data_IF_242038529068
#
_entry.id   IF_242038529068
#
_cell.length_a   1.000
_cell.length_b   1.000
_cell.length_c   1.000
_cell.angle_alpha   90.00
_cell.angle_beta   90.00
_cell.angle_gamma   90.00
#
_symmetry.space_group_name_H-M   'P 1'
#
loop_
_entity.id
_entity.type
_entity.pdbx_description
1 polymer ?
#
# COMPACT_ATOMS: atom_id res chain seq x y z
N UNK A 1 -10.59 -20.82 -1.66
CA UNK A 1 -10.64 -20.65 -0.84
C UNK A 1 -9.94 -18.40 -1.37
N UNK A 2 -10.89 -17.45 -1.72
CA UNK A 2 -10.78 -16.52 -2.48
C UNK A 2 -9.65 -15.60 -2.38
N UNK A 3 -8.56 -15.12 -2.90
CA UNK A 3 -7.74 -14.00 -2.26
C UNK A 3 -7.59 -13.23 -1.41
N UNK A 4 -8.90 -12.58 -1.44
CA UNK A 4 -9.98 -11.63 -0.04
C UNK A 4 -9.59 -12.83 0.90
N UNK A 5 -10.20 -13.98 0.95
CA UNK A 5 -10.54 -15.05 2.58
C UNK A 5 -9.06 -14.68 3.18
N UNK A 6 -7.57 -15.32 2.24
CA UNK A 6 -6.69 -15.22 2.23
C UNK A 6 -6.28 -14.40 2.84
N UNK A 7 -6.47 -12.92 2.40
CA UNK A 7 -6.01 -11.84 3.12
C UNK A 7 -6.92 -11.59 4.30
N UNK A 8 -7.89 -11.99 4.34
CA UNK A 8 -8.75 -11.65 6.00
C UNK A 8 -8.23 -12.97 6.83
N UNK A 9 -7.57 -13.99 6.56
CA UNK A 9 -7.43 -14.88 7.32
C UNK A 9 -6.05 -14.42 8.05
N UNK A 10 -5.17 -13.85 7.56
CA UNK A 10 -4.04 -12.41 7.81
C UNK A 10 -4.16 -11.61 9.03
N UNK A 11 -5.71 -11.31 9.17
CA UNK A 11 -5.85 -10.50 10.36
C UNK A 11 -6.07 -11.31 11.72
N UNK A 12 -6.55 -13.03 11.67
CA UNK A 12 -6.73 -13.29 12.69
C UNK A 12 -5.68 -13.62 13.96
N UNK A 13 -4.51 -13.61 13.34
CA UNK A 13 -3.40 -14.12 14.09
C UNK A 13 -1.98 -12.82 13.80
N UNK A 14 -2.44 -11.77 13.60
CA UNK A 14 -1.05 -10.85 13.24
C UNK A 14 0.18 -10.89 14.11
N UNK A 15 1.34 -11.38 13.23
CA UNK A 15 2.27 -11.56 14.21
C UNK A 15 3.71 -10.04 14.00
N UNK A 16 4.00 -9.73 14.41
CA UNK A 16 5.88 -8.88 14.42
C UNK A 16 6.70 -9.63 13.72
N UNK A 17 7.06 -9.17 12.83
CA UNK A 17 8.68 -10.07 12.36
C UNK A 17 9.06 -9.15 11.98
N UNK A 18 10.38 -10.07 11.91
CA UNK A 18 11.79 -8.70 11.92
C UNK A 18 12.22 -8.00 10.32
N UNK A 19 11.48 -8.63 9.50
CA UNK A 19 11.58 -7.59 8.40
C UNK A 19 10.48 -6.17 8.37
N UNK A 20 9.31 -6.53 9.30
CA UNK A 20 8.61 -5.76 9.77
C UNK A 20 9.35 -4.55 9.98
N UNK A 21 9.79 -5.00 11.50
CA UNK A 21 10.45 -3.51 11.94
C UNK A 21 11.77 -2.85 11.41
N UNK A 22 12.54 -3.75 10.48
CA UNK A 22 13.59 -3.90 9.02
C UNK A 22 12.78 -2.43 8.44
N UNK A 23 12.00 -2.90 8.25
CA UNK A 23 11.00 -1.73 6.88
C UNK A 23 10.64 -0.50 7.95
N UNK A 24 9.99 -0.61 8.96
CA UNK A 24 9.70 0.50 9.99
C UNK A 24 10.65 1.46 9.93
N UNK A 25 12.18 1.15 10.51
CA UNK A 25 13.03 1.72 10.42
C UNK A 25 13.80 2.66 9.14
N UNK A 26 13.68 1.87 8.16
CA UNK A 26 13.82 2.07 6.67
C UNK A 26 13.04 3.19 6.32
N UNK A 27 11.59 2.94 6.55
CA UNK A 27 10.54 4.41 6.82
C UNK A 27 10.53 5.30 7.22
N UNK A 28 11.23 5.43 8.16
CA UNK A 28 11.22 6.71 9.37
C UNK A 28 12.81 6.97 9.17
N UNK A 29 13.55 6.78 8.58
CA UNK A 29 14.62 7.14 8.16
C UNK A 29 14.56 7.87 7.01
N UNK A 30 13.80 7.45 5.71
CA UNK A 30 13.66 7.61 4.33
C UNK A 30 12.88 9.03 4.56
N UNK A 31 11.64 9.06 5.52
CA UNK A 31 10.28 9.68 5.71
C UNK A 31 11.14 11.55 6.01
N UNK A 32 11.94 10.98 7.12
CA UNK A 32 12.60 12.36 7.52
C UNK A 32 13.42 12.88 6.54
N UNK A 33 14.37 12.34 5.88
CA UNK A 33 15.05 12.80 5.21
C UNK A 33 14.36 13.36 3.41
N UNK A 34 13.44 12.81 3.45
CA UNK A 34 12.69 13.90 2.20
C UNK A 34 11.67 14.79 2.34
N UNK A 35 12.02 15.06 3.96
CA UNK A 35 10.87 15.84 4.22
C UNK A 35 10.77 17.55 4.07
N UNK A 36 11.97 17.48 3.52
CA UNK A 36 11.99 18.91 2.40
C UNK A 36 12.27 19.34 0.94
N UNK A 37 11.87 18.09 0.07
CA UNK A 37 12.05 17.82 -0.77
C UNK A 37 10.90 19.13 -1.60
N UNK A 38 11.20 19.58 -2.75
CA UNK A 38 9.81 19.92 -3.56
C UNK A 38 8.79 19.33 -3.65
N UNK A 39 7.98 18.08 -3.35
CA UNK A 39 7.29 18.01 -4.07
C UNK A 39 6.73 17.73 -2.58
N UNK A 40 7.00 17.20 -1.43
CA UNK A 40 6.78 17.59 -0.04
C UNK A 40 5.95 18.94 0.54
N UNK A 41 6.79 19.98 0.48
CA UNK A 41 6.53 21.48 0.18
C UNK A 41 5.39 21.41 -0.84
N UNK A 42 5.14 21.35 -1.86
CA UNK A 42 3.57 21.60 -2.49
C UNK A 42 2.81 20.59 -1.99
N UNK A 43 2.67 19.61 -1.67
CA UNK A 43 1.97 18.72 -1.16
C UNK A 43 1.31 19.41 0.27
N UNK A 44 1.97 19.71 1.09
CA UNK A 44 2.08 20.42 2.15
C UNK A 44 1.08 21.97 1.81
N UNK A 45 1.44 22.78 0.84
CA UNK A 45 0.84 24.09 0.55
C UNK A 45 -0.66 23.64 -0.02
N UNK A 46 -0.98 22.48 -0.24
CA UNK A 46 -2.71 22.41 -0.15
C UNK A 46 -3.08 22.49 0.69
N UNK A 47 -2.96 21.66 1.96
CA UNK A 47 -3.98 22.08 2.87
C UNK A 47 -2.96 22.18 4.17
N UNK A 48 -2.75 23.24 4.29
CA UNK A 48 -1.20 23.60 5.42
C UNK A 48 -2.01 23.37 7.10
N UNK A 49 -3.34 23.05 7.21
CA UNK A 49 -3.76 23.13 8.72
C UNK A 49 -4.68 21.65 8.58
N UNK A 50 -4.27 20.64 8.04
CA UNK A 50 -4.39 19.18 7.73
C UNK A 50 -2.97 18.22 8.60
N UNK A 51 -3.61 17.99 9.86
CA UNK A 51 -3.15 17.11 10.44
C UNK A 51 -3.81 15.81 10.62
N UNK A 52 -5.02 15.35 9.95
CA UNK A 52 -5.58 14.02 10.32
C UNK A 52 -4.21 12.95 9.76
N UNK A 53 -4.80 11.87 10.14
CA UNK A 53 -4.06 10.21 10.28
C UNK A 53 -3.78 10.36 8.65
N UNK A 54 -4.38 10.51 8.23
CA UNK A 54 -4.45 9.99 6.73
C UNK A 54 -3.98 10.79 5.97
N UNK A 55 -3.85 12.42 6.43
CA UNK A 55 -2.94 13.10 5.64
C UNK A 55 -1.74 13.06 6.00
N UNK A 56 -1.08 12.91 7.45
CA UNK A 56 -0.10 12.61 7.80
C UNK A 56 0.58 11.11 7.17
N UNK A 57 0.02 9.95 6.72
CA UNK A 57 -0.02 9.28 5.97
C UNK A 57 0.87 9.06 4.57
N UNK A 58 -0.22 10.67 3.91
CA UNK A 58 0.21 10.74 2.03
C UNK A 58 1.40 11.95 2.44
N UNK A 59 1.52 12.37 3.49
CA UNK A 59 2.75 13.16 3.28
C UNK A 59 4.29 12.67 3.49
N UNK A 60 4.05 11.60 4.49
CA UNK A 60 4.84 10.80 5.38
C UNK A 60 5.58 9.77 3.92
N UNK A 61 4.41 9.05 3.40
CA UNK A 61 4.86 8.10 2.25
C UNK A 61 5.61 8.64 1.00
N UNK A 62 5.03 10.01 1.16
CA UNK A 62 5.74 10.75 -0.44
C UNK A 62 7.10 10.93 0.27
N UNK A 63 6.99 11.89 1.74
CA UNK A 63 8.59 12.30 1.91
C UNK A 63 9.47 10.78 1.87
N UNK A 64 8.92 9.62 2.11
CA UNK A 64 10.08 8.74 1.98
C UNK A 64 10.61 7.88 0.66
N UNK A 65 9.70 8.36 -0.32
CA UNK A 65 9.62 7.93 -1.72
C UNK A 65 10.31 9.14 -2.50
N UNK A 66 10.25 10.86 -1.84
CA UNK A 66 11.33 11.57 -2.83
C UNK A 66 12.21 11.75 -2.26
N UNK A 67 12.92 11.09 -0.95
CA UNK A 67 14.08 11.28 -0.31
C UNK A 67 15.45 10.56 -1.07
N UNK A 68 16.71 11.33 -1.31
CA UNK A 68 17.89 10.86 -1.91
C UNK A 68 18.37 9.66 -2.22
N UNK A 69 17.89 8.99 -3.21
CA UNK A 69 17.91 7.61 -3.36
C UNK A 69 16.53 6.88 -2.63
N UNK A 70 15.47 7.39 -2.52
CA UNK A 70 14.70 6.95 -2.66
C UNK A 70 14.04 5.77 -3.68
N UNK A 71 12.83 5.15 -3.52
CA UNK A 71 12.71 3.85 -4.57
C UNK A 71 11.84 4.99 -5.66
N UNK A 72 11.74 6.12 -5.77
CA UNK A 72 10.94 7.16 -7.03
C UNK A 72 11.56 7.66 -7.66
N UNK A 73 13.40 7.89 -6.79
CA UNK A 73 14.27 7.93 -7.77
C UNK A 73 15.28 7.24 -8.48
N UNK A 74 14.61 5.36 -8.68
CA UNK A 74 15.20 4.36 -9.23
C UNK A 74 14.23 4.27 -10.60
N UNK A 75 13.48 5.03 -11.17
CA UNK A 75 12.76 4.86 -11.95
C UNK A 75 13.73 4.37 -13.54
N UNK A 76 14.34 3.34 -12.83
CA UNK A 76 15.32 2.35 -14.19
C UNK A 76 14.46 1.46 -13.76
N UNK A 77 12.68 0.98 -14.40
CA UNK A 77 12.60 -0.37 -15.06
C UNK A 77 13.90 -0.30 -16.06
N UNK A 78 14.15 -1.42 -16.09
CA UNK A 78 15.40 -1.80 -16.95
C UNK A 78 14.40 -2.36 -18.57
N UNK A 79 14.41 -1.38 -19.27
CA UNK A 79 13.76 -1.91 -20.59
C UNK A 79 14.46 -2.96 -20.85
N UNK A 80 13.93 -4.23 -21.06
CA UNK A 80 14.02 -5.31 -21.86
C UNK A 80 14.45 -6.60 -20.92
N UNK A 81 13.51 -7.14 -21.26
CA UNK A 81 13.75 -9.06 -21.59
C UNK A 81 13.40 -9.51 -19.78
N UNK A 82 12.58 -10.09 -19.73
CA UNK A 82 12.23 -10.73 -19.22
C UNK A 82 13.15 -12.30 -19.07
N UNK A 83 13.48 -12.25 -17.58
CA UNK A 83 14.22 -14.16 -17.89
C UNK A 83 13.16 -15.11 -17.79
N UNK A 84 13.44 -15.54 -19.15
CA UNK A 84 12.57 -16.90 -19.41
C UNK A 84 13.11 -17.80 -18.28
N UNK A 85 12.74 -18.39 -17.42
CA UNK A 85 13.38 -19.77 -16.71
C UNK A 85 12.96 -19.60 -14.93
N UNK A 86 11.92 -18.87 -14.49
CA UNK A 86 11.76 -19.07 -12.88
C UNK A 86 10.86 -20.20 -12.74
N UNK A 87 11.09 -20.82 -12.11
CA UNK A 87 10.17 -22.49 -11.45
C UNK A 87 8.98 -21.49 -10.68
N UNK A 88 8.18 -22.42 -10.57
CA UNK A 88 7.06 -21.43 -9.63
C UNK A 88 7.07 -22.61 -8.70
N UNK A 89 7.88 -21.64 -7.53
CA UNK A 89 7.85 -21.85 -6.57
C UNK A 89 8.39 -20.46 -5.08
N UNK A 90 7.49 -19.98 -4.45
CA UNK A 90 7.49 -19.49 -3.18
C UNK A 90 7.57 -17.79 -4.22
N UNK A 91 6.12 -17.60 -3.65
CA UNK A 91 6.26 -15.86 -3.74
C UNK A 91 6.82 -15.16 -3.20
N UNK A 92 8.34 -14.29 -3.97
CA UNK A 92 9.14 -13.91 -3.18
C UNK A 92 8.13 -12.69 -2.51
N UNK A 93 8.17 -12.20 -1.41
CA UNK A 93 7.67 -11.06 -0.71
C UNK A 93 7.86 -9.85 -1.37
N UNK A 94 7.02 -9.21 -1.31
CA UNK A 94 6.44 -7.94 -2.24
C UNK A 94 7.08 -6.91 -1.73
N UNK A 95 8.82 -7.17 -1.66
CA UNK A 95 10.15 -6.23 -1.19
C UNK A 95 9.99 -4.94 -1.98
N UNK A 96 9.35 -4.44 -2.72
CA UNK A 96 9.48 -3.18 -3.51
C UNK A 96 9.55 -2.47 -2.03
N UNK A 97 10.65 -1.58 -2.41
CA UNK A 97 10.50 -0.33 -1.10
C UNK A 97 9.25 0.58 -1.69
N UNK A 98 8.52 0.73 -2.62
CA UNK A 98 7.11 1.41 -2.64
C UNK A 98 6.19 0.78 -1.54
N UNK A 99 6.16 -0.82 -1.31
CA UNK A 99 5.38 -1.52 -0.87
C UNK A 99 5.22 -1.47 0.90
N UNK A 100 6.37 -1.17 0.99
CA UNK A 100 6.87 -1.04 2.67
C UNK A 100 6.24 0.35 2.84
N UNK A 101 6.82 1.29 2.02
CA UNK A 101 7.05 2.45 2.51
C UNK A 101 5.08 3.10 2.89
N UNK A 102 4.55 2.37 1.84
CA UNK A 102 2.99 2.94 1.89
C UNK A 102 2.29 1.95 3.22
N UNK A 103 2.51 1.05 3.22
CA UNK A 103 1.84 -0.28 4.29
C UNK A 103 2.50 0.70 5.67
N UNK A 104 3.83 0.74 5.72
CA UNK A 104 4.44 1.78 6.85
C UNK A 104 3.74 2.91 7.36
N UNK A 105 3.56 3.55 6.23
CA UNK A 105 3.00 5.30 6.24
C UNK A 105 1.65 4.77 6.92
N UNK A 106 1.22 4.09 6.57
CA UNK A 106 -0.68 3.91 6.93
C UNK A 106 -0.57 3.19 8.50
N UNK A 107 0.08 2.77 8.79
CA UNK A 107 0.12 1.79 10.11
C UNK A 107 0.30 2.85 11.08
N UNK A 108 1.65 3.69 10.82
CA UNK A 108 2.55 4.45 11.73
C UNK A 108 1.95 5.46 12.20
N UNK A 109 1.02 5.91 11.38
CA UNK A 109 -0.13 7.22 11.17
C UNK A 109 -1.30 7.15 11.81
N UNK A 110 -1.73 5.80 12.70
CA UNK A 110 -2.44 5.64 13.05
C UNK A 110 -1.94 4.77 14.47
N UNK A 111 -0.93 4.46 15.17
CA UNK A 111 -0.27 4.25 15.94
C UNK A 111 1.44 3.38 16.16
N UNK A 112 1.77 4.11 17.02
CA UNK A 112 3.77 3.40 17.33
C UNK A 112 3.61 1.80 17.13
N UNK A 113 2.71 0.83 17.81
CA UNK A 113 2.73 -0.49 18.21
C UNK A 113 2.22 -1.06 17.03
N UNK A 114 2.96 -1.09 15.46
CA UNK A 114 1.97 -1.36 14.70
C UNK A 114 2.95 -2.68 13.41
N UNK A 115 3.84 -2.89 14.45
CA UNK A 115 4.68 -3.61 13.44
C UNK A 115 4.09 -5.12 13.35
N UNK A 116 3.19 -5.94 14.24
CA UNK A 116 2.22 -6.70 14.06
C UNK A 116 1.11 -6.38 12.43
N UNK A 117 0.63 -5.21 12.60
CA UNK A 117 0.05 -4.45 11.34
C UNK A 117 0.57 -4.47 10.24
N UNK A 118 1.98 -4.15 10.13
CA UNK A 118 2.96 -4.08 8.72
C UNK A 118 3.14 -5.22 8.19
N UNK A 119 3.39 -5.81 9.49
CA UNK A 119 3.70 -7.55 8.68
C UNK A 119 2.34 -8.34 8.15
N UNK A 120 1.26 -8.31 8.68
CA UNK A 120 -0.03 -8.42 8.15
C UNK A 120 -0.39 -7.80 6.59
N UNK A 121 0.13 -6.26 6.88
CA UNK A 121 0.16 -5.47 5.16
C UNK A 121 0.96 -5.71 4.20
N UNK A 122 2.21 -5.88 4.96
CA UNK A 122 2.87 -6.74 3.79
C UNK A 122 2.96 -8.13 2.92
N UNK A 123 2.50 -8.90 4.03
CA UNK A 123 1.61 -10.24 3.36
C UNK A 123 0.34 -10.18 1.99
N UNK A 124 -0.43 -9.28 2.99
CA UNK A 124 -1.82 -9.10 1.88
C UNK A 124 -1.10 -8.15 1.14
N UNK A 125 -0.19 -7.67 0.75
CA UNK A 125 -0.05 -6.69 -0.45
C UNK A 125 0.59 -7.84 -1.47
N UNK A 126 1.32 -8.93 -1.00
CA UNK A 126 2.05 -9.82 -1.98
C UNK A 126 1.11 -10.72 -2.66
N UNK A 127 -0.11 -11.10 -2.06
CA UNK A 127 -0.91 -12.03 -2.28
C UNK A 127 -1.79 -10.63 -3.41
N UNK A 128 -1.67 -9.85 -2.58
CA UNK A 128 -2.55 -9.23 -4.30
C UNK A 128 -1.30 -8.97 -5.46
N UNK A 129 -0.43 -8.38 -5.18
CA UNK A 129 0.62 -8.50 -6.23
C UNK A 129 0.16 -9.87 -7.59
N UNK A 130 -0.21 -10.86 -7.05
CA UNK A 130 -0.18 -12.37 -7.65
C UNK A 130 -1.21 -11.97 -8.21
N UNK A 131 -2.30 -11.40 -7.90
CA UNK A 131 -3.80 -11.46 -8.08
C UNK A 131 -3.37 -10.16 -9.57
N UNK A 132 -2.34 -9.87 -9.49
CA UNK A 132 -2.17 -8.34 -10.86
C UNK A 132 -1.05 -8.70 -11.45
N UNK A 133 0.07 -9.74 -11.91
CA UNK A 133 0.80 -10.42 -12.59
C UNK A 133 0.34 -9.77 -14.15
N UNK A 134 -0.91 -9.58 -15.01
CA UNK A 134 -0.83 -9.02 -15.87
C UNK A 134 -1.61 -7.40 -15.95
N UNK A 135 -1.44 -6.51 -15.35
CA UNK A 135 -1.80 -5.45 -15.25
C UNK A 135 -0.55 -4.69 -15.62
N UNK A 136 -0.63 -4.28 -16.79
CA UNK A 136 0.13 -3.63 -18.06
C UNK A 136 0.39 -2.57 -17.91
N UNK A 137 -0.59 -1.85 -17.85
CA UNK A 137 -0.61 0.02 -17.33
C UNK A 137 -0.50 0.63 -16.36
N UNK A 138 -0.52 -0.84 -15.08
CA UNK A 138 -0.72 -0.13 -13.75
C UNK A 138 0.77 -0.29 -12.95
N UNK A 139 0.92 0.69 -11.82
CA UNK A 139 2.07 0.12 -10.87
C UNK A 139 1.83 -0.75 -10.05
N UNK A 140 1.69 -1.95 -10.05
CA UNK A 140 1.04 -3.18 -9.06
C UNK A 140 1.87 -2.92 -7.93
N UNK A 141 3.60 -2.28 -7.75
CA UNK A 141 3.76 -2.27 -6.78
C UNK A 141 2.64 -0.68 -5.56
N UNK A 142 2.35 0.04 -6.43
CA UNK A 142 1.25 1.16 -5.89
C UNK A 142 0.18 0.69 -5.54
N UNK A 143 -0.53 -0.05 -6.69
CA UNK A 143 -2.22 -0.87 -6.32
C UNK A 143 -1.89 -1.88 -5.29
N UNK A 144 -0.98 -3.31 -5.12
CA UNK A 144 -0.72 -4.12 -4.00
C UNK A 144 -0.90 -3.38 -2.87
N UNK A 145 0.03 -1.95 -2.79
CA UNK A 145 0.47 -1.51 -1.83
C UNK A 145 -0.85 -1.11 -1.37
N UNK A 146 -1.48 -0.80 -1.87
CA UNK A 146 -3.24 -0.15 -1.17
C UNK A 146 -3.91 -0.84 -0.43
N UNK A 147 -3.56 -2.08 -1.04
CA UNK A 147 -4.55 -3.59 -0.47
C UNK A 147 -3.89 -3.70 1.14
N UNK A 148 -2.51 -4.07 1.04
CA UNK A 148 -1.63 -4.33 2.27
C UNK A 148 -1.99 -3.04 3.29
N UNK A 149 -1.67 -1.66 2.21
CA UNK A 149 -2.54 -0.58 3.77
C UNK A 149 -3.95 -0.93 4.50
N UNK A 150 -4.76 -1.23 3.62
CA UNK A 150 -6.38 -1.02 4.09
C UNK A 150 -5.92 -2.28 4.69
N UNK A 151 -5.42 -3.41 5.04
CA UNK A 151 -5.27 -3.97 6.16
C UNK A 151 -4.80 -3.63 7.40
N UNK A 152 -3.59 -3.38 6.85
CA UNK A 152 -2.85 -2.53 8.06
C UNK A 152 -3.27 -1.85 9.00
N UNK A 153 -4.30 -0.54 8.20
CA UNK A 153 -5.00 0.80 8.81
C UNK A 153 -6.35 -0.24 9.77
N UNK A 154 -7.02 -1.05 9.06
CA UNK A 154 -7.97 -1.73 9.74
C UNK A 154 -8.16 -2.55 10.97
N UNK A 155 -6.60 -3.57 10.87
CA UNK A 155 -6.11 -3.74 11.90
C UNK A 155 -5.87 -2.76 13.26
N UNK A 156 -5.27 -1.90 12.65
CA UNK A 156 -4.87 -0.32 13.69
C UNK A 156 -5.85 0.42 14.37
N UNK A 157 -7.15 -0.13 13.77
CA UNK A 157 -8.51 0.82 14.13
C UNK A 157 -9.05 -0.29 14.93
N UNK A 158 -8.58 -2.04 14.58
CA UNK A 158 -9.66 -2.84 15.90
C UNK A 158 -10.72 -3.53 15.08
N UNK A 159 -10.51 -3.33 13.75
CA UNK A 159 -12.08 -3.96 12.57
C UNK A 159 -12.24 -5.45 12.86
N UNK A 160 -13.26 -5.73 12.81
CA UNK A 160 -13.97 -6.71 12.59
C UNK A 160 -13.74 -7.08 11.06
N UNK A 161 -13.92 -8.55 11.08
CA UNK A 161 -13.62 -9.28 9.56
C UNK A 161 -14.69 -8.90 8.51
N UNK A 162 -16.01 -8.56 8.66
CA UNK A 162 -16.89 -8.02 7.89
C UNK A 162 -16.44 -6.22 7.49
N UNK A 163 -16.44 -5.98 8.52
CA UNK A 163 -15.49 -4.07 7.84
C UNK A 163 -14.12 -4.36 7.32
N UNK A 164 -13.53 -5.52 7.88
CA UNK A 164 -12.14 -5.50 7.38
C UNK A 164 -12.22 -5.97 5.56
N UNK A 165 -13.24 -6.82 5.14
CA UNK A 165 -13.61 -7.11 3.76
C UNK A 165 -14.36 -5.94 3.27
N UNK A 166 -15.02 -4.85 3.95
CA UNK A 166 -15.62 -3.54 3.42
C UNK A 166 -14.37 -2.24 3.04
N UNK A 167 -13.51 -2.42 4.08
CA UNK A 167 -11.98 -1.68 4.07
C UNK A 167 -11.03 -2.23 2.60
N UNK A 168 -10.81 -3.47 2.70
CA UNK A 168 -10.48 -3.73 1.39
C UNK A 168 -11.33 -3.76 0.07
N UNK A 169 -12.60 -3.32 -0.07
CA UNK A 169 -13.17 -3.55 -1.23
C UNK A 169 -13.36 -1.60 -1.21
N UNK A 170 -13.31 -0.98 -0.42
CA UNK A 170 -13.61 0.32 -0.61
C UNK A 170 -12.02 1.21 -1.16
N UNK A 171 -10.92 0.40 -0.92
CA UNK A 171 -9.47 0.43 -0.84
C UNK A 171 -9.73 0.06 -2.63
N UNK A 172 -9.95 -0.83 -3.11
CA UNK A 172 -9.93 -1.41 -4.11
C UNK A 172 -10.46 -0.56 -5.33
N UNK A 173 -11.87 0.26 -4.62
CA UNK A 173 -13.05 1.38 -5.36
C UNK A 173 -11.84 2.80 -5.97
N UNK A 174 -11.12 2.83 -4.84
CA UNK A 174 -9.87 4.05 -5.00
C UNK A 174 -8.67 3.82 -5.20
N UNK A 175 -8.38 2.31 -5.92
CA UNK A 175 -6.78 2.40 -6.20
C UNK A 175 -6.34 2.92 -7.46
N UNK A 176 -5.47 3.83 -7.45
CA UNK A 176 -4.71 4.31 -8.86
C UNK A 176 -3.26 4.13 -8.51
N UNK A 177 -2.90 4.18 -9.57
CA UNK A 177 -1.09 4.14 -9.50
C UNK A 177 -0.81 3.79 -11.08
N UNK A 178 -0.39 4.87 -12.10
CA UNK A 178 -0.03 4.57 -13.49
C UNK A 178 1.71 4.28 -13.19
N UNK A 179 1.76 3.29 -14.15
CA UNK A 179 3.23 2.98 -14.68
C UNK A 179 4.04 4.21 -15.44
N UNK A 180 3.40 5.01 -16.04
CA UNK A 180 3.65 6.11 -16.63
C UNK A 180 4.18 7.50 -15.80
N UNK A 181 3.73 7.20 -14.60
CA UNK A 181 4.18 8.56 -13.69
C UNK A 181 5.82 7.82 -13.56
N UNK A 182 6.55 6.85 -13.73
CA UNK A 182 7.82 6.82 -13.38
C UNK A 182 8.51 7.72 -13.59
N UNK A 183 9.10 7.62 -12.83
CA UNK A 183 10.17 9.07 -12.88
C UNK A 183 10.04 10.12 -12.59
N UNK A 184 8.67 10.79 -12.47
CA UNK A 184 7.94 11.90 -12.35
C UNK A 184 7.69 12.80 -10.88
N UNK A 185 7.30 13.47 -10.25
CA UNK A 185 6.89 13.56 -8.91
C UNK A 185 5.72 13.13 -8.53
N UNK A 186 5.12 12.95 -9.71
CA UNK A 186 3.63 12.12 -9.43
C UNK A 186 3.83 10.91 -9.01
N UNK A 187 4.86 10.19 -9.26
CA UNK A 187 5.20 8.69 -8.49
C UNK A 187 5.39 8.88 -7.40
N UNK A 188 5.95 9.65 -6.43
CA UNK A 188 6.11 9.66 -5.01
C UNK A 188 4.61 9.82 -4.44
N UNK A 189 4.40 11.05 -5.49
CA UNK A 189 2.49 11.06 -4.70
C UNK A 189 1.73 10.10 -5.10
N UNK A 190 1.08 9.41 -5.87
CA UNK A 190 0.35 8.55 -5.93
C UNK A 190 0.59 7.40 -5.06
N UNK A 191 1.79 7.04 -4.57
CA UNK A 191 2.13 5.72 -3.72
C UNK A 191 1.76 6.82 -2.36
N UNK A 192 2.07 7.94 -1.91
CA UNK A 192 1.30 8.37 -1.04
C UNK A 192 -0.03 8.34 -0.42
N UNK A 193 -0.47 8.52 -1.92
CA UNK A 193 -1.95 8.75 -1.99
C UNK A 193 -2.57 7.35 -1.54
N UNK A 194 -2.23 6.20 -2.12
CA UNK A 194 -2.43 5.22 -1.51
C UNK A 194 -2.33 4.95 0.25
N UNK A 195 -1.41 5.44 0.98
CA UNK A 195 -1.72 5.11 2.29
C UNK A 195 -2.65 6.06 2.24
N UNK A 196 -2.82 6.98 2.35
CA UNK A 196 -4.40 8.12 2.63
C UNK A 196 -5.21 6.97 2.57
N UNK A 197 -5.63 6.98 1.02
CA UNK A 197 -7.14 6.20 0.60
C UNK A 197 -7.32 4.53 1.37
N UNK A 198 -6.19 4.50 2.00
CA UNK A 198 -6.34 2.92 3.12
C UNK A 198 -6.93 3.38 4.53
N UNK A 199 -6.24 4.44 4.80
CA UNK A 199 -6.18 5.20 6.27
C UNK A 199 -8.13 5.51 6.29
N UNK A 200 -8.50 6.06 5.05
CA UNK A 200 -9.90 7.09 4.67
C UNK A 200 -11.06 5.55 4.63
N UNK A 201 -10.24 4.37 4.19
CA UNK A 201 -11.32 3.44 3.44
C UNK A 201 -11.54 2.63 4.97
N UNK A 202 -10.71 2.32 5.75
CA UNK A 202 -10.43 1.64 7.46
C UNK A 202 -11.26 2.73 7.73
N UNK A 203 -11.36 3.74 7.89
CA UNK A 203 -12.64 4.54 8.78
C UNK A 203 -14.01 4.46 8.41
N UNK A 204 -13.92 4.78 6.73
CA UNK A 204 -15.16 4.63 6.82
C UNK A 204 -15.59 3.13 6.99
N UNK A 205 -15.35 2.12 7.18
CA UNK A 205 -15.71 0.58 7.29
C UNK A 205 -16.00 0.88 8.56
N UNK A 206 -15.01 1.45 9.85
CA UNK A 206 -15.64 1.48 10.66
C UNK A 206 -17.17 2.29 10.87
N UNK A 207 -17.09 3.14 10.53
CA UNK A 207 -18.20 3.78 10.23
C UNK A 207 -19.79 3.19 9.79
N UNK A 208 -19.28 1.98 9.25
CA UNK A 208 -20.17 1.15 8.69
C UNK A 208 -20.44 1.27 6.86
N UNK A 209 -19.43 1.76 6.55
CA UNK A 209 -20.15 1.74 5.14
C UNK A 209 -19.15 0.44 4.34
N UNK A 210 -20.29 -0.04 3.16
CA UNK A 210 -19.96 -1.80 2.80
C UNK A 210 -19.54 -1.45 1.52
N UNK A 211 -18.86 -2.65 1.21
CA UNK A 211 -18.74 -3.03 -0.29
C UNK A 211 -19.13 -4.13 -0.46
N UNK A 212 -18.48 -4.65 -1.50
CA UNK A 212 -18.87 -6.08 -2.64
C UNK A 212 -18.60 -7.36 -1.24
N UNK A 213 -19.36 -8.22 -1.29
CA UNK A 213 -18.80 -9.28 -0.81
C UNK A 213 -17.09 -10.22 -1.09
N UNK A 214 -17.51 -9.75 -2.53
CA UNK A 214 -16.06 -10.84 -3.07
C UNK A 214 -15.40 -9.08 -4.16
N UNK A 215 -14.32 -8.22 -3.03
CA UNK A 215 -14.20 -6.88 -3.71
C UNK A 215 -12.98 -6.87 -4.53
N UNK A 216 -12.49 -8.24 -4.52
CA UNK A 216 -10.91 -8.44 -5.26
C UNK A 216 -10.94 -9.77 -6.38
N UNK A 217 -11.77 -10.61 -5.93
CA UNK A 217 -12.01 -11.86 -7.31
C UNK A 217 -12.97 -11.86 -7.62
N UNK A 218 -14.38 -11.59 -7.30
CA UNK A 218 -15.16 -11.28 -7.74
C UNK A 218 -15.50 -10.71 -9.75
N UNK A 219 -16.66 -11.35 -10.54
CA UNK A 219 -16.35 -11.21 -11.94
C UNK A 219 -16.32 -10.13 -12.34
N UNK A 220 -16.61 -8.98 -11.95
CA UNK A 220 -16.49 -7.56 -12.05
C UNK A 220 -15.59 -7.03 -10.56
N UNK A 221 -14.89 -7.48 -10.16
CA UNK A 221 -14.11 -7.31 -9.02
C UNK A 221 -12.94 -6.54 -9.84
N UNK A 222 -11.76 -6.21 -8.53
CA UNK A 222 -10.55 -5.32 -8.79
C UNK A 222 -9.40 -6.25 -9.67
N UNK A 223 -9.21 -7.50 -9.34
CA UNK A 223 -8.06 -7.77 -10.04
C UNK A 223 -8.35 -8.39 -11.65
N UNK A 224 -9.70 -9.28 -11.47
CA UNK A 224 -10.22 -9.43 -13.57
C UNK A 224 -10.52 -7.38 -14.34
N UNK A 225 -10.59 -6.37 -13.69
CA UNK A 225 -10.72 -5.43 -14.48
C UNK A 225 -9.32 -4.95 -14.71
N UNK A 226 -8.13 -5.21 -13.87
CA UNK A 226 -7.01 -4.49 -14.38
C UNK A 226 -6.08 -5.92 -14.93
N UNK A 227 -6.51 -6.81 -14.89
CA UNK A 227 -5.93 -7.90 -15.99
C UNK A 227 -6.20 -7.92 -17.27
N UNK A 228 -7.23 -7.33 -17.59
CA UNK A 228 -7.62 -6.98 -18.78
C UNK A 228 -7.43 -6.02 -19.93
#
# INVERSE_FOLDING_TARGET
>A
MTTTDQILALAAHPTATTEADAGLARFAEAAVAGMNTHVVRALRALRPADDGPAWRAWLSATAALSAPGGAAASGAVPSGAAPSGAAPGGAAPADGPVVTTVVCAAATALGEDCSAAVAAGLQAAALAEAGLATAAGWSVPVVSAAIGAGLAAGLMLGLGAAQLRSALGICATQAAGLRAAAGTDAAPLQAGKAAFNAIEAAQLARLGFTSSREPLDGRRAFFPLLSS
#
